data_IF_920830718819
#
_entry.id   IF_920830718819
#
_cell.length_a   1.000
_cell.length_b   1.000
_cell.length_c   1.000
_cell.angle_alpha   90.00
_cell.angle_beta   90.00
_cell.angle_gamma   90.00
#
_symmetry.space_group_name_H-M   'P 1'
#
loop_
_entity.id
_entity.type
_entity.pdbx_description
1 polymer ?
#
# COMPACT_ATOMS: atom_id res chain seq x y z
N UNK A 1 -8.99 4.49 -28.42
CA UNK A 1 -7.91 3.73 -27.25
C UNK A 1 -8.78 3.55 -26.22
N UNK A 2 -8.70 2.22 -26.23
CA UNK A 2 -9.69 1.23 -25.03
C UNK A 2 -9.92 1.87 -24.00
N UNK A 3 -10.49 2.71 -22.94
CA UNK A 3 -9.94 2.69 -21.82
C UNK A 3 -9.79 1.70 -20.87
N UNK A 4 -8.72 0.93 -20.76
CA UNK A 4 -8.29 -0.38 -19.63
C UNK A 4 -9.01 -0.08 -18.32
N UNK A 5 -10.01 -0.32 -17.96
CA UNK A 5 -10.70 0.08 -16.76
C UNK A 5 -10.71 -0.98 -15.58
N UNK A 6 -9.44 -1.73 -15.57
CA UNK A 6 -8.49 -2.89 -14.85
C UNK A 6 -8.18 -1.95 -13.69
N UNK A 7 -8.15 -0.75 -13.47
CA UNK A 7 -7.71 0.21 -12.01
C UNK A 7 -7.81 1.60 -12.13
N UNK A 8 -9.97 1.37 -12.08
CA UNK A 8 -10.98 1.87 -11.89
C UNK A 8 -11.14 1.51 -10.66
N UNK A 9 -11.11 2.83 -9.37
CA UNK A 9 -11.10 3.07 -7.95
C UNK A 9 -9.61 2.28 -7.40
N UNK A 10 -8.51 1.60 -7.87
CA UNK A 10 -7.42 1.43 -7.22
C UNK A 10 -6.71 2.72 -7.31
N UNK A 11 -5.89 2.82 -6.07
CA UNK A 11 -4.56 3.38 -5.66
C UNK A 11 -3.32 2.85 -5.75
N UNK A 12 -1.77 3.60 -6.04
CA UNK A 12 -0.79 2.94 -5.78
C UNK A 12 -0.31 3.18 -3.88
N UNK A 13 -0.05 2.17 -3.83
CA UNK A 13 0.14 2.28 -2.07
C UNK A 13 1.65 1.41 -1.48
N UNK A 14 2.56 2.12 -0.85
CA UNK A 14 3.77 1.44 -0.17
C UNK A 14 3.43 1.23 1.16
N UNK A 15 3.79 -0.13 1.30
CA UNK A 15 2.96 -0.78 2.61
C UNK A 15 4.03 -1.30 3.50
N UNK A 16 4.32 -1.36 4.65
CA UNK A 16 5.47 -2.21 5.51
C UNK A 16 5.10 -2.83 6.86
N UNK A 17 5.45 -3.90 7.21
CA UNK A 17 5.09 -4.88 8.09
C UNK A 17 6.07 -5.27 9.11
N UNK A 18 6.49 -5.00 9.84
CA UNK A 18 7.43 -6.05 11.17
C UNK A 18 7.13 -7.06 11.39
N UNK A 19 8.24 -8.26 10.72
CA UNK A 19 7.96 -9.52 10.97
C UNK A 19 8.66 -9.99 12.37
N UNK A 20 8.05 -10.73 13.20
CA UNK A 20 8.71 -11.65 14.14
C UNK A 20 8.87 -12.77 13.29
N UNK A 21 10.24 -13.24 13.04
CA UNK A 21 10.69 -14.20 12.82
C UNK A 21 12.54 -14.21 12.04
N UNK A 22 12.62 -13.37 11.54
CA UNK A 22 13.82 -13.53 10.91
C UNK A 22 15.11 -11.97 11.73
N UNK A 23 15.43 -12.51 13.12
CA UNK A 23 16.23 -11.88 13.71
C UNK A 23 15.14 -10.05 14.41
N UNK A 24 14.35 -10.16 15.23
CA UNK A 24 13.55 -9.55 15.81
C UNK A 24 13.27 -8.03 15.19
N UNK A 25 13.79 -7.82 13.99
CA UNK A 25 13.59 -6.43 13.33
C UNK A 25 13.67 -6.26 11.65
N UNK A 26 13.06 -7.23 11.11
CA UNK A 26 12.74 -7.36 9.58
C UNK A 26 11.83 -6.63 9.39
N UNK A 27 11.82 -5.81 8.30
CA UNK A 27 10.66 -5.28 8.05
C UNK A 27 10.21 -5.52 6.31
N UNK A 28 8.93 -6.17 5.86
CA UNK A 28 8.81 -6.48 5.02
C UNK A 28 7.92 -5.65 4.32
N UNK A 29 8.05 -5.23 2.93
CA UNK A 29 7.51 -4.26 2.41
C UNK A 29 6.80 -4.76 0.98
N UNK A 30 5.60 -4.64 0.30
CA UNK A 30 4.65 -4.47 -0.50
C UNK A 30 4.81 -2.57 -1.10
N UNK A 31 4.82 -3.11 -2.58
CA UNK A 31 4.35 -1.47 -3.28
C UNK A 31 3.79 -2.45 -4.59
N UNK A 32 2.17 -1.87 -4.35
CA UNK A 32 0.96 -2.29 -5.42
C UNK A 32 0.03 -1.93 -5.80
N UNK A 33 -0.84 -1.77 -6.20
CA UNK A 33 -2.00 -1.39 -6.43
C UNK A 33 -3.38 -2.07 -6.32
N UNK A 34 -3.77 -1.38 -4.91
CA UNK A 34 -4.99 -2.07 -3.98
C UNK A 34 -6.15 -1.25 -4.65
N UNK A 35 -7.32 -1.69 -4.70
CA UNK A 35 -8.68 -1.28 -4.61
C UNK A 35 -8.93 -1.28 -2.64
N UNK A 36 -9.60 -0.26 -2.71
CA UNK A 36 -10.37 0.22 -1.11
C UNK A 36 -10.19 -1.14 0.29
N UNK A 37 -11.07 -2.01 -0.48
CA UNK A 37 -11.36 -3.59 0.27
C UNK A 37 -10.01 -3.85 0.52
N UNK A 38 -9.25 -3.97 -0.73
CA UNK A 38 -7.69 -4.35 -0.59
C UNK A 38 -6.74 -3.96 0.43
N UNK A 39 -6.84 -2.79 0.31
CA UNK A 39 -6.16 -1.97 1.39
C UNK A 39 -6.44 -1.80 2.80
N UNK A 40 -7.74 -2.08 2.54
CA UNK A 40 -8.08 -2.16 4.41
C UNK A 40 -8.04 -3.24 4.94
N UNK A 41 -7.88 -4.36 4.48
CA UNK A 41 -7.70 -5.69 4.87
C UNK A 41 -6.49 -5.69 5.18
N UNK A 42 -5.59 -5.33 4.31
CA UNK A 42 -3.79 -5.25 4.70
C UNK A 42 -3.65 -4.78 6.09
N UNK A 43 -4.12 -3.15 5.95
CA UNK A 43 -4.53 -2.26 7.66
C UNK A 43 -4.90 -3.26 8.44
N UNK A 44 -6.15 -3.69 8.47
CA UNK A 44 -6.46 -4.74 9.25
C UNK A 44 -5.62 -5.72 9.93
N UNK A 45 -4.82 -6.47 8.78
CA UNK A 45 -4.04 -7.60 9.03
C UNK A 45 -2.32 -6.66 9.72
N UNK A 46 -2.18 -5.64 9.96
CA UNK A 46 -1.16 -4.84 10.46
C UNK A 46 0.23 -3.93 9.81
N UNK A 47 -0.77 -4.51 8.72
CA UNK A 47 0.70 -3.95 7.38
C UNK A 47 0.39 -1.80 7.65
N UNK A 48 1.31 -1.29 7.68
CA UNK A 48 1.21 0.33 7.35
C UNK A 48 1.72 0.81 6.88
N UNK A 49 1.18 2.28 6.46
CA UNK A 49 1.65 3.02 5.09
C UNK A 49 3.03 3.24 5.38
N UNK A 50 4.08 3.26 4.42
CA UNK A 50 5.31 3.88 4.84
C UNK A 50 5.51 5.18 5.02
N UNK A 51 6.09 5.72 6.02
CA UNK A 51 6.11 6.91 6.17
C UNK A 51 7.33 7.62 5.23
N UNK A 52 6.65 7.74 4.08
CA UNK A 52 7.84 8.09 2.68
C UNK A 52 7.10 9.11 1.61
N UNK A 53 6.31 8.36 1.36
CA UNK A 53 5.48 8.75 0.09
C UNK A 53 4.35 9.54 0.78
N UNK A 54 4.37 10.87 0.98
CA UNK A 54 3.38 12.03 0.82
C UNK A 54 3.37 12.08 -0.75
N UNK A 55 2.19 11.23 -1.19
CA UNK A 55 1.35 11.93 -2.77
C UNK A 55 1.64 13.43 -2.14
N UNK A 56 2.39 13.91 -2.90
CA UNK A 56 2.27 15.21 -3.29
C UNK A 56 0.81 15.91 -3.40
N UNK A 57 0.43 16.41 -2.16
CA UNK A 57 -1.50 17.25 -2.85
C UNK A 57 -0.58 17.99 -3.71
N UNK A 58 -1.25 17.79 -5.11
CA UNK A 58 -1.23 18.50 -6.29
C UNK A 58 -2.32 19.36 -5.53
N UNK A 59 -2.24 20.34 -5.01
CA UNK A 59 -2.49 21.59 -4.81
C UNK A 59 -2.95 22.11 -6.48
N UNK A 60 -3.85 22.74 -6.35
CA UNK A 60 -4.94 23.18 -7.73
C UNK A 60 -4.37 24.38 -8.58
#
# INVERSE_FOLDING_TARGET
MSVIKRYEGTREYMLFRKESGFGDNQCVTIFDVFTYQELMDHLNDGWRFSSGITVGQKTA
#
